data_IF_148958303308
#
_entry.id   IF_148958303308
#
_cell.length_a   1.000
_cell.length_b   1.000
_cell.length_c   1.000
_cell.angle_alpha   90.00
_cell.angle_beta   90.00
_cell.angle_gamma   90.00
#
_symmetry.space_group_name_H-M   'P 1'
#
loop_
_entity.id
_entity.type
_entity.pdbx_description
1 polymer ?
#
# COMPACT_ATOMS: atom_id res chain seq x y z
N UNK A 1 11.16 -17.38 -1.10
CA UNK A 1 10.90 -17.00 0.03
C UNK A 1 9.43 -16.93 0.20
N UNK A 2 9.21 -16.78 1.81
CA UNK A 2 7.52 -16.70 2.19
C UNK A 2 7.51 -16.00 3.65
N UNK A 3 6.80 -15.09 3.37
CA UNK A 3 6.72 -14.15 4.70
C UNK A 3 4.71 -14.73 4.88
N UNK A 4 4.72 -14.59 6.38
CA UNK A 4 2.63 -14.91 7.42
C UNK A 4 3.19 -14.18 8.03
N UNK A 5 1.37 -14.18 8.03
CA UNK A 5 0.35 -13.42 9.49
C UNK A 5 -0.69 -14.39 9.75
N UNK A 6 -1.10 -14.52 10.58
CA UNK A 6 -2.18 -15.08 11.40
C UNK A 6 -3.32 -14.01 11.64
N UNK A 7 -4.69 -14.25 11.33
CA UNK A 7 -6.09 -13.80 11.33
C UNK A 7 -6.49 -14.70 12.51
N UNK A 8 -6.88 -14.34 13.78
CA UNK A 8 -7.79 -15.01 14.49
C UNK A 8 -9.32 -14.31 15.02
N UNK A 9 -10.53 -14.86 14.51
CA UNK A 9 -11.46 -14.33 14.86
C UNK A 9 -12.47 -15.08 15.99
N UNK A 10 -13.45 -14.30 16.86
CA UNK A 10 -14.11 -14.81 17.87
C UNK A 10 -15.25 -14.31 17.98
N UNK A 11 -16.76 -15.10 17.89
CA UNK A 11 -17.69 -14.36 17.34
C UNK A 11 -18.45 -14.18 16.31
N UNK A 12 -19.42 -13.68 15.96
CA UNK A 12 -20.72 -13.59 14.71
C UNK A 12 -19.88 -11.96 14.15
N UNK A 13 -20.29 -12.34 12.79
CA UNK A 13 -19.78 -10.85 11.99
C UNK A 13 -19.31 -9.72 12.17
N UNK A 14 -20.33 -9.19 13.27
CA UNK A 14 -20.69 -7.49 13.11
C UNK A 14 -20.47 -7.24 15.08
N UNK A 15 -19.95 -7.98 15.65
CA UNK A 15 -19.62 -8.08 16.87
C UNK A 15 -18.62 -8.67 17.68
N UNK A 16 -18.23 -9.66 16.80
CA UNK A 16 -16.93 -10.42 16.82
C UNK A 16 -16.29 -9.87 16.98
N UNK A 17 -14.88 -10.78 17.68
CA UNK A 17 -13.38 -9.36 17.72
C UNK A 17 -12.37 -10.25 17.13
N UNK A 18 -11.53 -10.00 16.20
CA UNK A 18 -10.68 -9.90 15.49
C UNK A 18 -9.00 -9.72 16.13
N UNK A 19 -8.07 -10.44 16.30
CA UNK A 19 -6.94 -9.98 16.47
C UNK A 19 -5.57 -10.52 14.74
N UNK A 20 -4.78 -9.44 14.71
CA UNK A 20 -3.96 -9.96 13.57
C UNK A 20 -2.68 -9.95 13.88
N UNK A 21 -1.66 -11.14 13.79
CA UNK A 21 0.03 -10.49 14.36
C UNK A 21 0.41 -11.46 12.60
N UNK A 22 1.52 -10.78 12.94
CA UNK A 22 2.63 -10.55 11.89
C UNK A 22 3.81 -11.23 12.13
N UNK A 23 4.43 -12.14 11.24
CA UNK A 23 5.84 -12.78 11.35
C UNK A 23 6.93 -12.34 11.94
N UNK A 24 6.79 -10.93 11.49
CA UNK A 24 8.24 -9.81 11.89
C UNK A 24 7.89 -9.17 13.90
N UNK A 25 6.67 -9.48 14.32
CA UNK A 25 6.40 -8.59 15.44
C UNK A 25 5.79 -7.58 15.40
N UNK A 26 5.52 -7.09 13.96
CA UNK A 26 5.06 -5.23 13.75
C UNK A 26 3.55 -5.53 14.58
N UNK A 27 2.86 -6.37 13.74
CA UNK A 27 1.79 -6.88 14.45
C UNK A 27 1.77 -7.95 15.17
N UNK A 28 1.15 -7.56 16.85
CA UNK A 28 1.06 -8.59 17.96
C UNK A 28 -0.41 -8.81 18.26
N UNK A 29 -1.01 -9.21 17.92
CA UNK A 29 -2.53 -9.76 18.41
C UNK A 29 -3.34 -8.36 18.77
N UNK A 30 -2.59 -7.40 17.34
CA UNK A 30 -4.00 -6.27 17.06
C UNK A 30 -4.78 -6.75 16.92
N UNK A 31 -6.05 -5.61 17.45
CA UNK A 31 -7.42 -6.07 17.38
C UNK A 31 -8.04 -5.30 15.92
N UNK A 32 -8.74 -5.81 15.39
CA UNK A 32 -9.34 -5.23 14.78
C UNK A 32 -11.16 -6.19 14.24
N UNK A 33 -12.04 -5.36 13.87
CA UNK A 33 -13.61 -5.73 14.19
C UNK A 33 -14.50 -4.51 12.91
N UNK A 34 -15.45 -5.32 12.73
CA UNK A 34 -16.24 -4.66 11.91
C UNK A 34 -16.26 -3.28 12.56
N UNK A 35 -16.19 -2.50 13.23
CA UNK A 35 -16.16 -0.98 13.70
C UNK A 35 -14.86 -0.42 13.29
N UNK A 36 -13.83 -1.04 13.48
CA UNK A 36 -12.75 -0.45 12.80
C UNK A 36 -12.30 -0.70 11.53
N UNK A 37 -13.47 -1.50 10.47
CA UNK A 37 -13.48 -1.71 8.99
C UNK A 37 -14.29 -1.30 7.99
N UNK A 38 -15.71 -0.70 8.79
CA UNK A 38 -16.78 -0.22 7.80
C UNK A 38 -17.35 0.53 9.02
N UNK A 39 -17.07 1.37 9.97
CA UNK A 39 -17.58 2.19 10.76
C UNK A 39 -15.82 3.54 11.02
N UNK A 40 -16.51 4.08 11.95
CA UNK A 40 -15.28 5.33 12.47
C UNK A 40 -14.38 4.81 13.17
N UNK A 41 -14.37 3.80 13.65
CA UNK A 41 -13.53 3.56 15.04
C UNK A 41 -12.21 3.41 14.82
N UNK A 42 -11.12 3.53 15.74
CA UNK A 42 -10.15 4.13 15.21
C UNK A 42 -9.15 2.89 15.55
N UNK A 43 -8.71 2.07 14.62
CA UNK A 43 -8.31 0.91 14.68
C UNK A 43 -7.94 -0.37 13.42
N UNK A 44 -7.05 -1.11 13.27
CA UNK A 44 -6.47 -1.65 11.83
C UNK A 44 -7.62 -2.51 11.25
N UNK A 45 -7.23 -2.34 9.85
CA UNK A 45 -8.10 -3.44 9.09
C UNK A 45 -7.59 -3.99 7.60
N UNK A 46 -7.55 -4.68 7.09
CA UNK A 46 -7.18 -5.23 5.99
C UNK A 46 -6.66 -4.29 4.77
N UNK A 47 -7.54 -3.40 4.38
CA UNK A 47 -7.46 -2.33 3.40
C UNK A 47 -6.14 -1.01 3.77
N UNK A 48 -6.29 -0.99 4.97
CA UNK A 48 -4.84 -0.19 5.84
C UNK A 48 -3.37 -1.01 5.38
N UNK A 49 -3.28 -2.50 5.51
CA UNK A 49 -2.46 -3.32 5.82
C UNK A 49 -2.06 -3.25 4.03
N UNK A 50 -2.81 -3.58 3.10
CA UNK A 50 -2.68 -3.42 1.60
C UNK A 50 -1.94 -2.27 1.13
N UNK A 51 -2.67 -0.74 1.73
CA UNK A 51 -2.19 0.22 1.32
C UNK A 51 -0.79 0.21 1.96
N UNK A 52 -0.18 -0.27 2.90
CA UNK A 52 0.88 -0.49 3.17
C UNK A 52 1.92 -0.91 2.74
N UNK A 53 1.27 -2.28 2.36
CA UNK A 53 2.25 -2.87 1.43
C UNK A 53 2.34 -2.52 0.54
N UNK A 54 1.49 -2.02 -0.78
CA UNK A 54 1.71 -0.83 -1.79
C UNK A 54 2.50 -0.11 -1.66
N UNK A 55 2.22 1.21 -0.98
CA UNK A 55 3.06 1.79 -0.67
C UNK A 55 4.64 1.46 -0.96
N UNK A 56 4.73 0.75 0.76
CA UNK A 56 6.57 0.48 0.49
C UNK A 56 6.45 -0.25 -0.87
N UNK A 57 6.04 -1.42 -1.13
CA UNK A 57 6.46 -1.83 -2.82
C UNK A 57 6.97 -1.10 -3.70
N UNK A 58 6.03 0.33 -3.93
CA UNK A 58 6.09 0.63 -4.77
C UNK A 58 7.32 1.68 -5.16
N UNK A 59 7.38 2.19 -3.41
CA UNK A 59 8.28 2.76 -3.25
C UNK A 59 9.75 2.40 -3.48
N UNK A 60 9.95 0.72 -2.81
CA UNK A 60 10.82 0.24 -3.25
C UNK A 60 11.55 0.10 -4.30
N UNK A 61 10.45 0.04 -5.17
CA UNK A 61 10.64 -0.13 -6.75
C UNK A 61 10.97 0.85 -7.70
N UNK A 62 10.56 2.14 -7.20
CA UNK A 62 11.18 3.36 -7.64
C UNK A 62 12.74 2.93 -7.38
N UNK A 63 12.88 3.20 -6.02
CA UNK A 63 14.55 3.31 -5.44
C UNK A 63 15.10 2.28 -6.40
N UNK A 64 14.97 1.30 -6.48
CA UNK A 64 15.66 -0.20 -7.55
C UNK A 64 15.46 0.90 -9.33
N UNK A 65 14.82 1.22 -9.75
CA UNK A 65 14.93 2.15 -10.87
C UNK A 65 15.59 2.76 -10.81
N UNK A 66 15.82 4.12 -9.98
CA UNK A 66 16.04 5.13 -9.80
C UNK A 66 17.96 4.64 -9.85
N UNK A 67 18.52 4.21 -9.23
CA UNK A 67 19.76 3.32 -8.72
C UNK A 67 20.23 2.67 -10.21
N UNK A 68 19.26 1.59 -10.84
CA UNK A 68 19.61 1.44 -12.18
C UNK A 68 19.81 2.51 -13.20
N UNK A 69 19.48 3.25 -13.36
CA UNK A 69 19.59 4.39 -13.53
C UNK A 69 20.59 5.72 -13.20
N UNK A 70 21.26 5.33 -12.12
CA UNK A 70 22.50 6.15 -11.83
C UNK A 70 22.12 7.18 -11.16
N UNK A 71 20.63 7.63 -10.56
CA UNK A 71 20.42 8.31 -9.54
C UNK A 71 20.07 7.93 -8.12
N UNK A 72 20.08 8.57 -7.05
CA UNK A 72 20.20 8.85 -5.97
C UNK A 72 18.74 9.30 -5.27
N UNK A 73 17.68 8.65 -4.36
CA UNK A 73 16.64 9.76 -4.16
C UNK A 73 17.36 10.07 -2.55
N UNK A 74 17.19 11.52 -2.06
CA UNK A 74 17.27 11.95 -0.95
C UNK A 74 16.02 11.41 0.04
N UNK A 75 15.11 11.56 -0.70
CA UNK A 75 13.63 11.74 -0.13
C UNK A 75 12.42 10.47 -1.17
N UNK A 76 12.34 9.78 -0.52
CA UNK A 76 10.68 8.82 -1.48
C UNK A 76 9.72 9.04 -0.60
N UNK A 77 8.54 9.57 -0.70
CA UNK A 77 7.66 9.79 0.11
C UNK A 77 6.13 9.13 -0.59
N UNK A 78 5.89 7.89 -0.06
CA UNK A 78 4.42 7.56 -1.14
C UNK A 78 3.35 7.56 0.25
N UNK A 79 2.45 7.97 -0.08
CA UNK A 79 1.28 7.33 0.47
C UNK A 79 0.19 6.39 -0.14
N UNK A 80 -0.25 5.40 0.16
CA UNK A 80 -1.03 4.88 -0.98
C UNK A 80 -2.79 5.13 0.08
N UNK A 81 -3.41 5.25 -0.58
CA UNK A 81 -5.08 4.94 -0.54
C UNK A 81 -5.71 3.81 -1.38
N UNK A 82 -6.34 3.14 -0.20
CA UNK A 82 -6.89 1.99 -0.69
C UNK A 82 -8.16 2.54 -0.94
N UNK A 83 -9.25 1.86 -1.61
CA UNK A 83 -11.12 2.45 -2.05
C UNK A 83 -11.52 1.16 -1.50
N UNK A 84 -12.25 0.64 -0.96
CA UNK A 84 -13.33 -0.41 -0.56
C UNK A 84 -14.48 0.18 -0.80
N UNK A 85 -15.63 -0.53 -2.11
CA UNK A 85 -16.63 0.09 -2.11
C UNK A 85 -17.63 -0.76 -1.82
N UNK A 86 -18.94 -0.61 -2.07
CA UNK A 86 -20.19 -2.15 -2.36
C UNK A 86 -20.39 -1.78 -3.36
N UNK A 87 -20.75 -3.22 -3.28
CA UNK A 87 -20.77 -4.27 -4.85
C UNK A 87 -21.90 -4.97 -5.14
N UNK A 88 -22.68 -4.72 -5.30
CA UNK A 88 -24.03 -5.72 -5.30
C UNK A 88 -24.13 -6.25 -3.70
N UNK A 89 -24.33 -7.13 -3.13
CA UNK A 89 -24.32 -7.69 -2.02
C UNK A 89 -23.27 -7.97 -0.89
N UNK A 90 -21.71 -7.21 -1.76
CA UNK A 90 -20.72 -7.28 -1.24
C UNK A 90 -19.85 -6.25 -1.18
N UNK A 91 -18.82 -6.66 -1.00
CA UNK A 91 -17.74 -5.03 -1.08
C UNK A 91 -16.73 -5.49 -1.95
N UNK A 92 -15.66 -4.84 -2.77
CA UNK A 92 -14.76 -4.88 -3.63
C UNK A 92 -13.95 -3.53 -3.42
N UNK A 93 -12.48 -3.98 -3.39
CA UNK A 93 -11.64 -3.52 -3.34
C UNK A 93 -11.41 -2.99 -4.64
N UNK A 94 -11.34 -1.64 -5.35
CA UNK A 94 -11.95 -1.10 -6.46
C UNK A 94 -10.84 -0.21 -7.13
N UNK A 95 -9.81 -0.01 -6.11
CA UNK A 95 -8.73 1.23 -6.12
C UNK A 95 -7.42 1.64 -5.14
N UNK A 96 -6.45 1.21 -5.80
CA UNK A 96 -5.30 1.59 -4.73
C UNK A 96 -4.73 3.03 -6.00
N UNK A 97 -4.78 4.28 -5.34
CA UNK A 97 -4.16 5.40 -5.49
C UNK A 97 -2.67 5.83 -4.85
N UNK A 98 -1.42 5.98 -5.65
CA UNK A 98 -0.42 6.68 -5.24
C UNK A 98 -0.40 8.22 -4.74
N UNK A 99 0.26 8.25 -3.96
CA UNK A 99 0.56 9.89 -4.04
C UNK A 99 2.28 9.92 -3.86
N UNK A 100 2.94 10.15 -4.58
CA UNK A 100 4.51 10.35 -4.26
C UNK A 100 5.15 11.93 -4.48
N UNK A 101 5.89 11.84 -3.80
CA UNK A 101 6.15 13.01 -3.31
C UNK A 101 8.01 12.87 -2.99
N UNK A 102 8.82 13.15 -4.32
CA UNK A 102 10.19 12.63 -4.50
C UNK A 102 11.06 13.96 -4.48
N UNK A 103 12.42 13.78 -3.45
CA UNK A 103 13.34 14.91 -4.23
C UNK A 103 14.62 14.19 -4.17
N UNK A 104 15.37 14.64 -5.76
CA UNK A 104 16.04 13.34 -6.63
C UNK A 104 16.88 13.97 -7.20
N UNK A 105 18.17 14.59 -6.48
CA UNK A 105 19.67 15.10 -7.57
C UNK A 105 19.81 14.80 -8.31
N UNK A 106 19.59 15.89 -9.63
CA UNK A 106 20.12 15.99 -11.02
C UNK A 106 19.32 14.88 -12.15
N UNK A 107 18.07 14.49 -11.04
CA UNK A 107 17.02 14.15 -12.21
C UNK A 107 15.86 15.27 -12.72
N UNK A 108 15.99 14.55 -14.45
CA UNK A 108 14.85 15.83 -14.59
C UNK A 108 13.33 15.18 -14.74
N UNK A 109 12.62 15.98 -14.91
CA UNK A 109 11.26 15.48 -15.03
C UNK A 109 10.62 14.16 -15.86
N UNK A 110 11.19 14.47 -17.19
CA UNK A 110 10.93 13.51 -17.88
C UNK A 110 11.46 12.05 -17.60
N UNK A 111 12.26 11.59 -16.99
CA UNK A 111 13.45 10.32 -16.68
C UNK A 111 12.76 9.75 -15.32
N UNK A 112 12.15 11.03 -14.52
CA UNK A 112 11.41 10.68 -13.08
C UNK A 112 10.45 10.09 -13.64
N UNK A 113 9.52 10.68 -14.36
CA UNK A 113 8.15 10.21 -15.13
C UNK A 113 8.36 8.82 -15.27
N UNK A 114 9.24 8.51 -16.02
CA UNK A 114 9.15 7.40 -16.73
C UNK A 114 9.81 6.28 -15.85
N UNK A 115 10.73 6.50 -14.85
CA UNK A 115 11.07 5.61 -13.90
C UNK A 115 9.72 5.23 -12.91
N UNK A 116 8.61 6.57 -12.34
CA UNK A 116 7.84 6.54 -11.98
C UNK A 116 6.91 5.32 -12.14
N UNK A 117 6.72 5.65 -13.76
CA UNK A 117 5.46 4.58 -14.23
C UNK A 117 6.03 3.40 -14.51
N UNK A 118 7.44 3.12 -14.36
CA UNK A 118 7.93 1.50 -14.70
C UNK A 118 7.37 1.17 -13.13
N UNK A 119 7.96 1.62 -12.29
CA UNK A 119 7.96 1.53 -10.73
C UNK A 119 6.08 0.81 -10.29
N UNK A 120 5.33 1.79 -10.62
CA UNK A 120 3.71 1.57 -10.38
C UNK A 120 2.98 0.54 -10.94
N UNK A 121 4.10 -0.30 -12.40
CA UNK A 121 3.01 -1.31 -13.17
C UNK A 121 3.67 -2.36 -12.48
N UNK A 122 5.16 -2.22 -12.15
CA UNK A 122 5.75 -3.46 -12.17
C UNK A 122 6.42 -3.99 -10.93
N UNK A 123 6.00 -3.45 -9.72
CA UNK A 123 6.48 -3.71 -8.43
C UNK A 123 5.51 -4.38 -7.92
N UNK A 124 6.02 -5.76 -6.79
CA UNK A 124 5.09 -6.99 -6.86
C UNK A 124 3.69 -6.54 -6.35
N UNK A 125 3.73 -5.61 -5.41
CA UNK A 125 2.01 -5.80 -5.02
C UNK A 125 1.32 -4.71 -6.34
N UNK A 126 1.54 -4.39 -6.95
CA UNK A 126 0.53 -3.61 -8.07
C UNK A 126 0.57 -5.02 -9.10
N UNK A 127 1.04 -5.86 -9.74
CA UNK A 127 1.29 -6.97 -10.33
C UNK A 127 -0.02 -7.97 -9.63
N UNK A 128 0.03 -8.19 -8.72
CA UNK A 128 -1.21 -9.30 -7.31
C UNK A 128 -1.99 -8.31 -7.13
N UNK A 129 -2.42 -6.70 -7.06
CA UNK A 129 -3.55 -6.21 -6.91
C UNK A 129 -4.41 -6.33 -8.13
N UNK A 130 -6.00 -7.12 -8.26
CA UNK A 130 -7.13 -6.83 -9.34
C UNK A 130 -7.75 -5.39 -8.84
N UNK A 131 -7.10 -4.46 -8.97
CA UNK A 131 -8.06 -2.96 -8.83
C UNK A 131 -7.18 -1.80 -9.84
N UNK A 132 -7.86 -1.05 -9.61
CA UNK A 132 -7.68 0.15 -10.63
C UNK A 132 -6.13 0.76 -9.59
N UNK A 133 -4.97 0.90 -10.24
CA UNK A 133 -3.96 1.50 -9.66
C UNK A 133 -3.75 2.63 -9.92
N UNK A 134 -3.21 4.01 -9.61
CA UNK A 134 -3.19 5.06 -10.30
C UNK A 134 -1.86 5.74 -9.39
N UNK A 135 -1.28 6.68 -10.15
CA UNK A 135 -0.24 7.41 -9.97
C UNK A 135 -0.25 9.12 -9.69
N UNK A 136 0.39 9.69 -8.88
CA UNK A 136 0.52 11.49 -8.87
C UNK A 136 1.92 11.27 -8.07
N UNK A 137 2.92 11.94 -8.88
CA UNK A 137 4.10 12.12 -8.47
C UNK A 137 4.28 13.29 -8.94
N UNK A 138 5.22 13.41 -7.44
CA UNK A 138 5.44 15.16 -7.88
C UNK A 138 7.28 14.95 -7.40
N UNK A 139 8.00 15.91 -8.47
CA UNK A 139 9.61 15.97 -7.84
C UNK A 139 9.89 17.24 -7.16
N UNK A 140 10.84 17.16 -6.10
CA UNK A 140 10.64 18.64 -5.24
C UNK A 140 12.61 18.74 -5.89
N UNK A 141 12.37 20.56 -6.27
CA UNK A 141 13.64 20.54 -6.46
C UNK A 141 14.82 20.60 -5.59
#
# INVERSE_FOLDING_TARGET
>A
MNRKANAVWQGNGKEGKGQLTTQSGVLSSNPYGFNTRFETEPGTNPEELIAAAHAGCFTMALAFQLQGAGFTADELRTEAVVSLEKDGNGFTITASALTLTAKIPGIDQQKFDELAGIAEKNCPVSKVLNAKISLKATLQG
#
